data_IF_217525885388
#
_entry.id   IF_217525885388
#
_cell.length_a   1.000
_cell.length_b   1.000
_cell.length_c   1.000
_cell.angle_alpha   90.00
_cell.angle_beta   90.00
_cell.angle_gamma   90.00
#
_symmetry.space_group_name_H-M   'P 1'
#
loop_
_entity.id
_entity.type
_entity.pdbx_description
1 polymer ?
#
# COMPACT_ATOMS: atom_id res chain seq x y z
N UNK A 1 -1.84 -7.92 47.57
CA UNK A 1 -0.95 -8.70 47.96
C UNK A 1 -0.34 -8.82 45.99
N UNK A 2 0.82 -8.64 46.58
CA UNK A 2 2.07 -8.60 45.45
C UNK A 2 2.34 -10.00 44.87
N UNK A 3 2.07 -10.65 43.31
CA UNK A 3 3.14 -11.20 43.39
C UNK A 3 4.07 -11.00 42.09
N UNK A 4 4.82 -11.26 41.99
CA UNK A 4 6.37 -11.13 41.51
C UNK A 4 6.42 -12.45 40.42
N UNK A 5 6.49 -12.08 39.13
CA UNK A 5 6.87 -13.03 38.40
C UNK A 5 8.28 -12.65 37.79
N UNK A 6 9.39 -13.86 38.04
CA UNK A 6 10.86 -13.70 38.01
C UNK A 6 10.94 -14.05 36.46
N UNK A 7 11.61 -13.70 35.80
CA UNK A 7 12.51 -14.03 34.35
C UNK A 7 13.12 -14.32 34.24
N UNK A 8 13.37 -15.88 33.94
CA UNK A 8 15.22 -16.59 33.69
C UNK A 8 14.82 -16.43 32.40
N UNK A 9 16.27 -15.42 32.34
CA UNK A 9 17.40 -15.51 31.39
C UNK A 9 17.90 -17.32 31.51
N UNK A 10 18.12 -17.77 30.25
CA UNK A 10 18.77 -18.58 29.76
C UNK A 10 20.10 -18.22 29.05
N UNK A 11 21.53 -17.91 29.49
CA UNK A 11 22.58 -17.53 28.49
C UNK A 11 23.46 -18.83 28.12
N UNK A 12 23.17 -19.04 27.26
CA UNK A 12 24.18 -20.14 26.12
C UNK A 12 25.46 -19.54 26.05
N UNK A 13 26.61 -19.67 26.32
CA UNK A 13 27.93 -19.41 26.32
C UNK A 13 28.63 -20.22 25.62
N UNK A 14 28.96 -20.00 24.18
CA UNK A 14 29.73 -21.16 23.35
C UNK A 14 30.83 -20.91 23.65
N UNK A 15 32.42 -21.68 24.21
CA UNK A 15 33.56 -21.62 24.47
C UNK A 15 34.78 -21.84 23.15
N UNK A 16 35.03 -20.98 22.66
CA UNK A 16 35.90 -21.33 21.56
C UNK A 16 37.15 -21.65 21.83
N UNK A 17 37.72 -22.99 21.70
CA UNK A 17 38.80 -23.42 21.94
C UNK A 17 40.25 -22.96 20.78
N UNK A 18 41.01 -22.14 20.64
CA UNK A 18 42.25 -22.24 20.13
C UNK A 18 43.08 -22.95 20.41
N UNK A 19 43.90 -23.94 20.22
CA UNK A 19 44.92 -24.87 19.53
C UNK A 19 46.10 -24.58 18.55
N UNK A 20 46.72 -23.71 18.95
CA UNK A 20 48.40 -23.10 18.28
C UNK A 20 49.50 -24.23 18.17
N UNK A 21 50.17 -24.00 16.94
CA UNK A 21 51.78 -24.68 16.59
C UNK A 21 52.13 -25.90 16.09
N UNK A 22 52.49 -25.32 14.53
CA UNK A 22 53.68 -26.73 14.36
C UNK A 22 54.09 -25.80 12.74
N UNK A 23 55.25 -25.44 13.22
CA UNK A 23 56.26 -25.48 11.66
C UNK A 23 56.86 -26.37 10.81
N UNK A 24 56.72 -26.58 10.13
CA UNK A 24 58.09 -26.53 8.88
C UNK A 24 58.11 -26.63 7.23
N UNK A 25 58.03 -26.38 6.66
CA UNK A 25 58.76 -26.25 5.48
C UNK A 25 58.21 -28.00 4.42
N UNK A 26 57.89 -27.41 3.12
CA UNK A 26 58.38 -27.48 1.67
C UNK A 26 57.75 -28.13 0.37
N UNK A 27 57.59 -27.24 -0.52
CA UNK A 27 57.42 -27.32 -1.74
C UNK A 27 56.48 -28.40 -2.85
N UNK A 28 55.51 -27.98 -3.13
CA UNK A 28 55.20 -28.31 -4.62
C UNK A 28 53.69 -28.15 -4.86
N UNK A 29 52.91 -27.26 -5.64
CA UNK A 29 51.86 -27.32 -6.39
C UNK A 29 51.04 -28.29 -6.26
N UNK A 30 49.60 -27.87 -6.12
CA UNK A 30 48.63 -27.73 -7.11
C UNK A 30 47.70 -27.19 -6.66
N UNK A 31 47.34 -26.14 -7.40
CA UNK A 31 45.96 -25.34 -7.49
C UNK A 31 44.78 -25.95 -7.72
N UNK A 32 44.46 -26.13 -6.58
CA UNK A 32 42.75 -26.82 -6.68
C UNK A 32 42.03 -25.78 -6.06
N UNK A 33 41.28 -25.22 -6.79
CA UNK A 33 39.99 -24.33 -6.76
C UNK A 33 38.78 -25.40 -5.83
N UNK A 34 38.92 -24.67 -4.47
CA UNK A 34 37.91 -25.13 -3.75
C UNK A 34 36.29 -24.30 -4.47
N UNK A 35 35.83 -24.68 -5.05
CA UNK A 35 34.16 -24.25 -5.56
C UNK A 35 33.56 -24.42 -4.07
N UNK A 36 33.89 -23.32 -3.53
CA UNK A 36 32.46 -23.29 -2.48
C UNK A 36 30.90 -23.54 -2.97
N UNK A 37 30.03 -24.34 -2.67
CA UNK A 37 28.63 -24.73 -3.05
C UNK A 37 27.93 -24.16 -2.15
N UNK A 38 27.72 -22.70 -2.52
CA UNK A 38 26.83 -21.99 -1.75
C UNK A 38 25.29 -22.97 -1.69
N UNK A 39 24.68 -23.60 -0.66
CA UNK A 39 23.46 -24.41 -0.98
C UNK A 39 22.55 -23.46 -0.86
N UNK A 40 22.14 -22.80 -2.07
CA UNK A 40 20.59 -21.98 -1.91
C UNK A 40 19.51 -22.53 -1.55
N UNK A 41 19.63 -22.03 -0.49
CA UNK A 41 18.12 -22.42 0.42
C UNK A 41 16.50 -22.35 -1.15
N UNK A 42 16.53 -23.44 -1.48
CA UNK A 42 15.41 -23.29 -2.54
C UNK A 42 14.02 -23.04 -1.06
N UNK A 43 13.83 -21.39 -1.41
CA UNK A 43 12.56 -21.09 -0.62
C UNK A 43 11.44 -22.06 -1.55
N UNK A 44 10.36 -22.26 -0.57
CA UNK A 44 9.41 -23.12 -0.89
C UNK A 44 8.18 -21.96 -1.67
N UNK A 45 7.62 -22.53 -2.94
CA UNK A 45 7.07 -21.37 -3.02
C UNK A 45 6.02 -21.01 -2.29
N UNK A 46 5.35 -19.81 -1.83
CA UNK A 46 4.41 -19.50 -0.97
C UNK A 46 2.88 -20.23 -1.18
N UNK A 47 2.73 -20.47 0.28
CA UNK A 47 1.40 -21.40 -0.01
C UNK A 47 0.41 -19.81 -0.94
N UNK A 48 -0.61 -20.89 -1.71
CA UNK A 48 -1.63 -19.59 -2.19
C UNK A 48 -2.59 -19.24 -1.00
N UNK A 49 -2.84 -18.02 -0.95
CA UNK A 49 -3.57 -17.29 -0.09
C UNK A 49 -4.93 -17.48 0.08
N UNK A 50 -5.63 -17.81 0.19
CA UNK A 50 -7.34 -18.50 0.20
C UNK A 50 -8.05 -17.20 1.12
N UNK A 51 -7.79 -16.31 1.32
CA UNK A 51 -8.53 -15.24 1.98
C UNK A 51 -9.39 -14.65 1.20
N UNK A 52 -10.79 -14.54 1.82
CA UNK A 52 -11.97 -13.01 0.73
C UNK A 52 -11.34 -11.88 1.16
N UNK A 53 -11.61 -11.00 0.26
CA UNK A 53 -11.95 -9.13 0.39
C UNK A 53 -12.11 -9.08 1.13
N UNK A 54 -13.00 -9.37 2.09
CA UNK A 54 -13.59 -9.07 3.48
C UNK A 54 -12.53 -9.47 4.46
N UNK A 55 -12.11 -10.72 4.80
CA UNK A 55 -11.03 -10.92 5.73
C UNK A 55 -9.75 -10.14 5.73
N UNK A 56 -8.64 -9.87 4.42
CA UNK A 56 -8.32 -8.81 4.24
C UNK A 56 -8.06 -7.92 4.72
N UNK A 57 -9.64 -7.18 4.31
CA UNK A 57 -9.75 -5.55 4.94
C UNK A 57 -10.05 -5.77 6.32
N UNK A 58 -10.74 -6.45 7.20
CA UNK A 58 -10.36 -6.70 8.48
C UNK A 58 -9.27 -6.74 8.91
N UNK A 59 -8.31 -7.33 8.36
CA UNK A 59 -6.59 -7.51 8.98
C UNK A 59 -6.17 -6.02 8.59
N UNK A 60 -6.51 -5.41 7.81
CA UNK A 60 -6.11 -3.90 6.89
C UNK A 60 -6.58 -2.55 8.32
N UNK A 61 -7.77 -3.36 8.45
CA UNK A 61 -8.80 -1.82 10.04
C UNK A 61 -7.84 -2.48 10.96
N UNK A 62 -8.00 -4.07 11.60
CA UNK A 62 -7.25 -3.85 12.94
C UNK A 62 -5.81 -3.59 12.67
N UNK A 63 -5.33 -3.72 11.62
CA UNK A 63 -3.60 -2.65 12.22
C UNK A 63 -3.90 -0.95 12.18
N UNK A 64 -4.44 -0.72 11.33
CA UNK A 64 -5.00 0.43 10.76
C UNK A 64 -5.62 0.83 12.61
N UNK A 65 -6.25 0.28 13.18
CA UNK A 65 -7.44 0.51 14.18
C UNK A 65 -8.76 0.92 14.24
N UNK A 66 -9.39 0.79 15.01
CA UNK A 66 -10.98 1.54 14.58
C UNK A 66 -11.17 2.77 14.89
N UNK A 67 -10.44 3.49 15.36
CA UNK A 67 -10.25 4.86 15.75
C UNK A 67 -9.98 5.76 14.39
N UNK A 68 -9.13 5.17 13.85
CA UNK A 68 -8.17 5.80 12.56
C UNK A 68 -8.90 4.59 11.00
N UNK A 69 -9.86 4.08 11.18
CA UNK A 69 -10.22 3.20 9.89
C UNK A 69 -11.78 4.09 10.18
N UNK A 70 -12.09 5.07 9.24
CA UNK A 70 -12.88 5.70 9.11
C UNK A 70 -14.20 5.21 7.44
N UNK A 71 -13.69 4.00 7.15
CA UNK A 71 -14.54 3.87 6.17
C UNK A 71 -15.51 2.93 6.16
N UNK A 72 -16.92 3.14 6.46
CA UNK A 72 -17.78 3.16 7.30
C UNK A 72 -18.80 2.72 5.94
N UNK A 73 -18.97 3.32 4.92
CA UNK A 73 -20.27 3.28 4.16
C UNK A 73 -19.69 2.69 2.73
N UNK A 74 -20.19 0.92 2.20
CA UNK A 74 -20.22 0.49 1.04
C UNK A 74 -20.42 0.82 -0.40
N UNK A 75 -19.38 0.30 -1.24
CA UNK A 75 -19.73 0.84 -2.43
C UNK A 75 -20.45 -0.18 -2.72
N UNK A 76 -21.98 -0.31 -3.31
CA UNK A 76 -22.74 -1.09 -4.12
C UNK A 76 -21.86 -1.39 -5.39
N UNK A 77 -22.48 -2.73 -6.07
CA UNK A 77 -21.77 -3.36 -7.01
C UNK A 77 -21.96 -2.78 -8.21
N UNK A 78 -23.36 -1.62 -8.57
CA UNK A 78 -23.93 -0.98 -9.40
C UNK A 78 -23.02 0.24 -9.60
N UNK A 79 -22.85 1.16 -8.35
CA UNK A 79 -22.00 1.94 -8.07
C UNK A 79 -20.73 1.68 -8.39
N UNK A 80 -20.01 0.68 -7.86
CA UNK A 80 -18.52 0.90 -8.19
C UNK A 80 -18.28 0.52 -9.88
N UNK A 81 -19.19 -0.67 -9.97
CA UNK A 81 -18.90 -0.79 -11.44
C UNK A 81 -19.14 0.66 -12.51
N UNK A 82 -20.46 1.47 -12.51
CA UNK A 82 -20.47 2.04 -13.45
C UNK A 82 -19.27 4.12 -12.64
N UNK A 83 -18.93 3.81 -11.43
CA UNK A 83 -17.67 4.86 -11.06
C UNK A 83 -16.76 4.58 -11.54
N UNK A 84 -16.25 3.72 -11.28
CA UNK A 84 -14.67 3.05 -11.85
C UNK A 84 -14.50 2.49 -13.09
N UNK A 85 -15.46 2.18 -13.85
CA UNK A 85 -15.55 1.11 -15.42
C UNK A 85 -15.12 -0.17 -15.12
N UNK A 86 -15.29 -0.74 -14.24
CA UNK A 86 -15.09 -2.27 -13.85
C UNK A 86 -15.80 -3.50 -14.84
N UNK A 87 -15.25 -4.12 -15.38
CA UNK A 87 -16.20 -5.07 -15.90
C UNK A 87 -16.16 -5.90 -14.63
N UNK A 88 -17.53 -6.38 -14.34
CA UNK A 88 -17.45 -7.26 -13.04
C UNK A 88 -17.97 -8.13 -13.34
N UNK A 89 -17.71 -8.84 -14.39
CA UNK A 89 -17.76 -10.54 -15.24
C UNK A 89 -16.00 -10.73 -14.68
N UNK A 90 -14.88 -9.83 -14.60
CA UNK A 90 -14.17 -10.66 -14.24
C UNK A 90 -13.53 -10.05 -12.70
N UNK A 91 -14.42 -9.86 -12.42
CA UNK A 91 -14.22 -9.78 -10.66
C UNK A 91 -15.29 -10.69 -9.85
N UNK A 92 -14.02 -11.69 -9.18
CA UNK A 92 -14.60 -12.98 -8.77
C UNK A 92 -15.42 -12.58 -7.07
N UNK A 93 -14.87 -11.20 -6.12
CA UNK A 93 -15.24 -10.98 -4.90
C UNK A 93 -14.59 -9.83 -4.97
N UNK A 94 -15.24 -8.61 -4.02
CA UNK A 94 -15.04 -7.40 -4.24
C UNK A 94 -15.26 -7.00 -2.33
N UNK A 95 -14.92 -6.00 -1.72
CA UNK A 95 -15.27 -5.35 -0.97
C UNK A 95 -14.67 -3.95 -0.98
N UNK A 96 -15.14 -2.46 -1.60
CA UNK A 96 -15.67 -1.66 -1.53
C UNK A 96 -15.90 -0.48 -0.65
N UNK A 97 -15.03 0.53 -0.07
CA UNK A 97 -15.58 1.20 1.00
C UNK A 97 -14.97 2.50 0.67
N UNK A 98 -16.11 3.51 1.12
CA UNK A 98 -15.54 4.93 1.77
C UNK A 98 -16.16 5.20 2.94
N UNK A 99 -15.93 6.94 3.31
CA UNK A 99 -16.05 7.55 4.50
C UNK A 99 -17.56 8.31 3.83
N UNK A 100 -18.27 8.08 5.19
CA UNK A 100 -19.70 9.04 4.42
C UNK A 100 -19.41 10.12 3.96
N UNK A 101 -18.31 10.98 5.21
CA UNK A 101 -18.54 12.61 4.70
C UNK A 101 -17.46 12.55 3.34
N UNK A 102 -17.29 12.30 2.49
CA UNK A 102 -16.63 11.98 1.84
C UNK A 102 -15.69 13.13 0.87
N UNK A 103 -16.62 14.15 0.97
CA UNK A 103 -15.99 15.74 0.58
C UNK A 103 -15.15 16.20 1.52
N UNK A 104 -14.97 15.69 2.78
CA UNK A 104 -13.99 16.22 3.32
C UNK A 104 -12.72 14.81 3.69
N UNK A 105 -13.10 13.97 3.62
CA UNK A 105 -12.04 13.07 4.17
C UNK A 105 -12.08 11.83 2.53
N UNK A 106 -10.59 11.45 2.12
CA UNK A 106 -11.27 10.89 1.11
C UNK A 106 -10.39 9.38 1.22
N UNK A 107 -10.79 8.96 2.46
CA UNK A 107 -10.44 7.73 2.67
C UNK A 107 -11.64 6.47 2.05
N UNK A 108 -10.83 5.69 1.14
CA UNK A 108 -11.45 4.88 0.56
C UNK A 108 -10.58 3.64 0.71
N UNK A 109 -11.43 2.43 0.69
CA UNK A 109 -10.83 0.81 0.81
C UNK A 109 -11.02 0.01 -0.44
N UNK A 110 -10.97 -0.09 -0.95
CA UNK A 110 -10.94 -1.47 -2.17
C UNK A 110 -10.34 -2.25 -2.36
N UNK A 111 -10.54 -3.55 -2.08
CA UNK A 111 -9.70 -5.04 -2.70
C UNK A 111 -10.48 -5.55 -2.92
N UNK A 112 -9.77 -6.50 -4.10
CA UNK A 112 -11.06 -7.48 -4.40
C UNK A 112 -9.81 -8.88 -5.22
N UNK A 113 -10.83 -9.69 -5.53
CA UNK A 113 -10.24 -11.20 -6.04
C UNK A 113 -10.43 -11.17 -7.40
N UNK A 114 -10.07 -10.71 -8.62
CA UNK A 114 -10.08 -10.94 -9.71
C UNK A 114 -9.88 -12.25 -10.60
N UNK A 115 -10.75 -12.27 -11.79
CA UNK A 115 -9.89 -13.74 -12.40
C UNK A 115 -8.39 -13.77 -13.31
N UNK A 116 -7.87 -14.84 -13.48
CA UNK A 116 -6.38 -14.79 -14.12
C UNK A 116 -6.08 -13.67 -15.24
N UNK A 117 -5.01 -13.28 -15.19
CA UNK A 117 -5.05 -11.82 -16.22
C UNK A 117 -5.87 -10.57 -16.00
N UNK A 118 -6.34 -10.57 -15.13
CA UNK A 118 -7.45 -9.26 -15.08
C UNK A 118 -6.59 -8.56 -13.99
N UNK A 119 -5.91 -8.72 -13.32
CA UNK A 119 -5.39 -7.86 -11.99
C UNK A 119 -4.50 -6.75 -12.23
N UNK A 120 -3.96 -6.91 -13.45
CA UNK A 120 -2.94 -5.43 -13.89
C UNK A 120 -3.94 -4.46 -14.49
N UNK A 121 -5.07 -4.98 -15.43
CA UNK A 121 -6.16 -4.05 -15.97
C UNK A 121 -6.90 -3.65 -14.54
N UNK A 122 -7.34 -4.17 -13.57
CA UNK A 122 -7.64 -3.31 -12.53
C UNK A 122 -6.67 -1.95 -11.50
N UNK A 123 -5.12 -2.72 -11.58
CA UNK A 123 -4.56 -1.66 -11.26
C UNK A 123 -4.72 -0.64 -11.89
N UNK A 124 -4.50 -0.19 -13.25
CA UNK A 124 -4.30 0.62 -14.49
C UNK A 124 -6.11 1.37 -14.36
N UNK A 125 -6.86 0.84 -14.01
CA UNK A 125 -8.28 1.04 -13.34
C UNK A 125 -8.19 2.21 -12.31
N UNK A 126 -7.23 2.14 -11.40
CA UNK A 126 -7.52 2.16 -9.97
C UNK A 126 -6.67 3.18 -9.92
N UNK A 127 -5.58 3.33 -10.78
CA UNK A 127 -4.35 4.40 -10.88
C UNK A 127 -5.22 5.35 -11.62
N UNK A 128 -6.10 5.50 -13.06
CA UNK A 128 -6.80 6.36 -13.50
C UNK A 128 -7.83 7.03 -12.42
N UNK A 129 -8.67 6.19 -11.97
CA UNK A 129 -9.49 7.09 -10.62
C UNK A 129 -8.61 7.66 -9.39
N UNK A 130 -7.49 7.12 -8.92
CA UNK A 130 -6.76 7.95 -8.25
C UNK A 130 -5.84 9.28 -8.77
N UNK A 131 -6.22 9.25 -10.00
CA UNK A 131 -5.28 10.51 -10.80
C UNK A 131 -6.51 11.61 -10.34
N UNK A 132 -7.56 11.04 -10.38
CA UNK A 132 -8.74 12.43 -10.29
C UNK A 132 -8.87 12.70 -8.28
N UNK A 133 -8.78 11.96 -7.57
CA UNK A 133 -8.68 11.99 -6.07
C UNK A 133 -7.54 12.92 -6.22
N UNK A 134 -6.67 12.72 -6.71
CA UNK A 134 -4.78 13.53 -6.13
C UNK A 134 -5.27 14.81 -6.76
N UNK A 135 -6.23 14.71 -8.03
CA UNK A 135 -6.09 16.49 -8.67
C UNK A 135 -7.43 17.50 -7.46
N UNK A 136 -8.41 16.50 -7.20
CA UNK A 136 -8.87 16.48 -6.11
C UNK A 136 -8.58 17.28 -5.01
N UNK A 137 -7.90 16.63 -4.27
CA UNK A 137 -7.31 16.97 -3.21
C UNK A 137 -6.29 18.24 -2.76
N UNK A 138 -5.45 18.68 -4.35
CA UNK A 138 -4.87 19.50 -4.42
C UNK A 138 -5.43 20.83 -4.62
N UNK A 139 -6.82 21.01 -4.82
CA UNK A 139 -7.82 21.79 -4.91
C UNK A 139 -8.19 22.58 -3.77
N UNK A 140 -8.48 20.95 -3.04
CA UNK A 140 -9.20 21.11 -1.87
C UNK A 140 -8.29 20.72 -0.67
N UNK A 141 -7.26 21.51 -0.65
CA UNK A 141 -6.01 20.82 0.65
C UNK A 141 -6.36 20.19 2.23
N UNK A 142 -6.92 18.81 2.73
CA UNK A 142 -7.23 18.07 3.40
C UNK A 142 -6.86 17.00 3.20
N UNK A 143 -5.42 16.68 4.41
CA UNK A 143 -5.07 14.80 4.56
C UNK A 143 -4.29 15.13 3.06
N UNK A 144 -3.47 15.65 2.29
CA UNK A 144 -3.15 15.75 1.16
C UNK A 144 -1.96 14.78 1.25
N UNK A 145 -1.03 14.63 2.33
CA UNK A 145 -0.15 13.69 2.42
C UNK A 145 -0.60 12.32 2.76
N UNK A 146 -1.83 12.03 3.41
CA UNK A 146 -2.42 11.01 3.35
C UNK A 146 -2.80 10.33 1.71
N UNK A 147 -3.53 11.19 1.12
CA UNK A 147 -3.80 11.25 -0.23
C UNK A 147 -2.18 10.41 -1.22
N UNK A 148 -2.10 11.36 -1.05
CA UNK A 148 -0.59 11.40 -1.89
C UNK A 148 0.43 9.46 -1.11
N UNK A 149 -0.03 9.12 -0.04
CA UNK A 149 0.62 8.29 0.81
C UNK A 149 -0.18 6.88 0.15
N UNK A 150 -1.45 6.95 -1.21
CA UNK A 150 -2.06 5.77 -0.92
C UNK A 150 -1.09 4.69 -1.60
N UNK A 151 -2.10 3.19 -1.18
CA UNK A 151 -1.47 2.56 -1.83
C UNK A 151 -2.22 1.40 -2.68
N UNK A 152 -1.23 0.98 -3.53
CA UNK A 152 -2.09 0.52 -4.25
C UNK A 152 -1.22 -0.76 -4.55
N UNK A 153 -1.82 -1.80 -4.37
CA UNK A 153 -1.12 -3.65 -4.25
C UNK A 153 -1.33 -4.43 -5.39
N UNK A 154 -0.88 -5.65 -5.61
CA UNK A 154 -1.24 -6.69 -6.78
C UNK A 154 -0.30 -7.47 -6.06
N UNK A 155 -1.11 -8.53 -6.16
CA UNK A 155 -0.90 -9.98 -5.29
C UNK A 155 -1.57 -10.97 -5.71
N UNK A 156 -0.64 -11.78 -6.84
CA UNK A 156 -1.43 -12.71 -7.64
C UNK A 156 -2.79 -12.35 -8.06
N UNK A 157 -4.14 -12.75 -7.78
CA UNK A 157 -5.20 -12.51 -8.21
C UNK A 157 -5.80 -11.26 -7.39
N UNK A 158 -5.04 -10.60 -6.48
CA UNK A 158 -5.49 -9.92 -5.34
C UNK A 158 -4.98 -8.27 -5.43
N UNK A 159 -5.95 -7.20 -6.00
CA UNK A 159 -5.61 -5.84 -5.94
C UNK A 159 -6.10 -5.30 -4.74
N UNK A 160 -5.29 -4.40 -4.24
CA UNK A 160 -5.83 -3.37 -3.26
C UNK A 160 -5.73 -2.52 -3.36
N UNK A 161 -6.58 -0.84 -3.45
CA UNK A 161 -6.22 0.27 -3.38
C UNK A 161 -6.80 0.98 -1.98
N UNK A 162 -6.04 1.87 -1.29
CA UNK A 162 -5.94 2.05 0.28
C UNK A 162 -5.71 3.89 0.05
N UNK A 163 -6.50 4.09 0.70
CA UNK A 163 -6.87 5.55 1.35
C UNK A 163 -7.29 5.27 2.96
N UNK A 164 -6.37 5.27 4.12
CA UNK A 164 -6.70 4.82 4.97
C UNK A 164 -5.77 5.32 6.21
N UNK A 165 -6.52 5.86 7.12
CA UNK A 165 -5.51 5.98 8.59
C UNK A 165 -6.19 6.96 9.13
N UNK A 166 -5.11 7.69 10.11
CA UNK A 166 -5.08 9.36 11.21
C UNK A 166 -5.48 10.17 9.58
N UNK A 167 -6.38 10.86 10.08
CA UNK A 167 -6.37 12.15 9.62
C UNK A 167 -5.78 13.36 10.47
N UNK A 168 -4.82 14.11 9.75
CA UNK A 168 -4.26 15.02 10.60
C UNK A 168 -5.02 16.71 10.39
N UNK A 169 -5.03 16.81 11.44
CA UNK A 169 -5.58 18.54 11.94
C UNK A 169 -5.35 19.64 12.23
N UNK A 170 -3.78 19.53 11.86
CA UNK A 170 -3.36 20.75 11.84
C UNK A 170 -2.46 21.33 10.66
N UNK A 171 -1.54 22.26 10.31
CA UNK A 171 -1.36 23.29 9.12
C UNK A 171 0.29 22.59 8.82
N UNK A 172 1.04 22.01 9.79
CA UNK A 172 2.38 21.61 8.83
C UNK A 172 2.81 20.20 8.43
N UNK A 173 2.27 20.35 6.97
CA UNK A 173 3.24 19.57 5.83
C UNK A 173 3.96 18.24 6.46
N UNK A 174 5.47 18.58 6.86
CA UNK A 174 6.17 17.92 7.44
C UNK A 174 5.16 17.01 8.66
N UNK A 175 4.83 17.01 9.51
CA UNK A 175 4.02 16.30 10.85
C UNK A 175 3.07 15.20 10.02
N UNK A 176 2.03 15.97 9.22
CA UNK A 176 1.02 15.52 8.49
C UNK A 176 1.67 13.73 7.69
N UNK A 177 3.00 14.19 6.54
CA UNK A 177 3.80 12.98 6.02
C UNK A 177 3.96 12.09 6.62
N UNK A 178 4.82 12.54 8.36
CA UNK A 178 5.07 11.71 9.23
C UNK A 178 4.16 10.79 9.68
N UNK A 179 2.90 11.45 10.02
CA UNK A 179 1.77 10.72 9.94
C UNK A 179 1.36 9.59 9.21
N UNK A 180 1.13 10.31 8.03
CA UNK A 180 0.64 9.11 6.75
C UNK A 180 1.94 8.24 6.55
N UNK A 181 3.02 8.53 6.79
CA UNK A 181 3.85 7.66 6.34
C UNK A 181 3.96 6.26 7.66
N UNK A 182 3.60 6.74 9.03
CA UNK A 182 3.75 5.63 10.17
C UNK A 182 2.26 4.73 9.67
N UNK A 183 0.89 4.99 9.40
CA UNK A 183 -0.05 4.88 9.19
C UNK A 183 0.07 3.84 7.98
N UNK A 184 0.45 4.03 6.42
CA UNK A 184 0.87 3.22 5.68
C UNK A 184 1.96 2.18 5.98
N UNK A 185 2.97 2.45 6.76
CA UNK A 185 3.50 1.18 7.61
C UNK A 185 2.78 0.39 7.70
N UNK A 186 2.07 0.61 8.85
CA UNK A 186 0.93 -0.55 9.73
C UNK A 186 0.21 -1.56 8.42
N UNK A 187 0.15 -0.88 7.05
CA UNK A 187 -0.83 -1.15 6.18
C UNK A 187 0.13 -2.20 5.36
N UNK A 188 1.05 -1.73 5.13
CA UNK A 188 2.56 -2.38 4.50
C UNK A 188 2.89 -3.33 5.27
N UNK A 189 2.59 -3.30 6.51
CA UNK A 189 3.09 -4.57 7.38
C UNK A 189 1.82 -5.59 7.48
N UNK A 190 0.65 -4.98 7.34
CA UNK A 190 -0.69 -6.05 7.42
C UNK A 190 -0.79 -7.02 6.17
N UNK A 191 -0.18 -5.88 5.16
CA UNK A 191 0.05 -7.14 3.58
C UNK A 191 0.90 -8.43 3.46
N UNK A 192 2.06 -7.64 3.98
CA UNK A 192 3.25 -8.55 4.30
C UNK A 192 2.79 -9.86 5.30
N UNK A 193 2.30 -9.38 6.00
CA UNK A 193 1.75 -10.92 7.20
C UNK A 193 0.54 -11.55 6.68
N UNK A 194 -0.04 -11.13 5.29
CA UNK A 194 -0.77 -11.60 4.39
C UNK A 194 -0.29 -12.82 3.74
N UNK A 195 0.81 -12.02 2.70
CA UNK A 195 0.74 -12.14 1.87
C UNK A 195 2.26 -13.07 1.81
N UNK A 196 3.12 -13.09 2.78
CA UNK A 196 4.57 -13.47 3.13
C UNK A 196 5.47 -12.93 2.60
N UNK A 197 5.21 -11.84 1.82
CA UNK A 197 6.60 -10.70 1.02
C UNK A 197 5.91 -8.88 1.43
N UNK A 198 6.99 -8.57 1.30
CA UNK A 198 6.46 -6.88 1.40
C UNK A 198 6.18 -6.25 -0.18
N UNK A 199 5.36 -5.79 0.51
CA UNK A 199 4.28 -5.17 -0.84
C UNK A 199 4.85 -4.46 -1.57
N UNK A 200 4.68 -4.09 -2.74
CA UNK A 200 5.47 -3.35 -3.71
C UNK A 200 4.27 -2.23 -4.16
N UNK A 201 4.36 -0.52 -3.99
CA UNK A 201 2.93 -0.01 -3.99
C UNK A 201 2.97 0.71 -5.30
N UNK A 202 1.93 0.47 -6.18
CA UNK A 202 1.67 0.31 -7.80
C UNK A 202 1.01 1.80 -8.04
N UNK A 203 0.98 2.50 -6.76
CA UNK A 203 -0.10 3.29 -7.07
C UNK A 203 0.99 4.59 -7.89
N UNK A 204 0.30 5.92 -8.78
CA UNK A 204 0.89 6.35 -9.48
C UNK A 204 0.82 7.88 -9.28
N UNK A 205 0.99 8.67 -8.48
CA UNK A 205 1.31 10.20 -8.40
C UNK A 205 1.36 10.78 -9.61
N UNK A 206 -0.08 11.60 -10.17
CA UNK A 206 0.46 12.25 -11.03
C UNK A 206 1.18 13.27 -11.02
N UNK A 207 2.01 14.01 -12.17
CA UNK A 207 3.08 14.88 -11.50
C UNK A 207 2.40 16.74 -11.14
N UNK A 208 2.33 17.25 -10.47
CA UNK A 208 1.78 18.89 -10.19
C UNK A 208 2.35 19.51 -11.14
N UNK A 209 1.28 19.70 -12.20
CA UNK A 209 1.50 20.63 -13.17
C UNK A 209 1.12 22.19 -12.98
N UNK A 210 1.57 22.42 -11.98
CA UNK A 210 1.21 23.77 -11.09
C UNK A 210 -0.03 24.36 -11.52
N UNK A 211 -0.74 24.76 -10.74
CA UNK A 211 -2.41 25.48 -11.45
C UNK A 211 -1.81 26.61 -12.21
N UNK A 212 -1.41 26.18 -13.65
CA UNK A 212 -1.76 26.91 -15.15
C UNK A 212 -3.13 26.52 -15.35
N UNK A 213 -4.44 27.56 -14.72
CA UNK A 213 -5.20 28.14 -14.66
C UNK A 213 -6.11 27.12 -15.60
N UNK A 214 -6.22 25.61 -15.98
CA UNK A 214 -7.19 24.83 -16.71
C UNK A 214 -8.49 24.72 -16.14
N UNK A 215 -9.28 26.49 -15.70
CA UNK A 215 -10.45 26.48 -15.44
C UNK A 215 -11.56 25.48 -15.95
N UNK A 216 -12.47 24.51 -15.07
CA UNK A 216 -13.61 23.80 -15.83
C UNK A 216 -14.71 24.63 -16.65
N UNK A 217 -13.91 25.93 -16.45
CA UNK A 217 -14.72 26.77 -17.55
C UNK A 217 -13.76 27.54 -18.71
N UNK A 218 -14.48 27.24 -19.75
CA UNK A 218 -14.30 27.60 -21.16
C UNK A 218 -14.05 29.33 -20.48
N UNK A 219 -13.00 29.77 -20.80
CA UNK A 219 -12.65 31.40 -20.88
C UNK A 219 -13.85 31.74 -21.79
N UNK A 220 -14.89 32.03 -22.01
CA UNK A 220 -15.57 33.03 -22.61
C UNK A 220 -14.98 34.59 -22.75
N UNK A 221 -13.84 34.51 -24.35
CA UNK A 221 -13.44 35.31 -24.60
C UNK A 221 -14.44 35.24 -25.94
N UNK A 222 -15.48 35.24 -26.29
CA UNK A 222 -16.65 35.21 -27.30
C UNK A 222 -17.04 36.78 -27.13
N UNK A 223 -16.45 37.52 -28.17
CA UNK A 223 -16.74 38.70 -28.33
C UNK A 223 -18.11 39.07 -28.83
N UNK A 224 -19.24 39.18 -27.39
CA UNK A 224 -20.97 39.74 -27.57
C UNK A 224 -21.09 40.97 -28.82
N UNK A 225 -20.96 41.00 -30.14
CA UNK A 225 -21.78 41.61 -30.94
C UNK A 225 -22.96 42.78 -30.25
N UNK A 226 -22.13 43.87 -29.91
CA UNK A 226 -22.85 45.21 -29.40
C UNK A 226 -23.97 45.22 -30.16
N UNK A 227 -25.22 44.96 -30.49
CA UNK A 227 -26.17 45.04 -31.57
C UNK A 227 -26.76 46.40 -30.85
N UNK A 228 -26.38 47.71 -31.55
CA UNK A 228 -26.48 48.75 -31.36
C UNK A 228 -28.00 49.63 -32.19
N UNK A 229 -28.90 49.76 -31.87
CA UNK A 229 -30.15 50.47 -31.95
C UNK A 229 -30.55 51.47 -31.51
#
# INVERSE_FOLDING_TARGET
MKKLIAFIIAAMMIASALAACGKTDDQNKTKTTETTTETQKKEEPPKPVTLTPAEIEARIKAAIGEKNYICNTKIEEDSFASYYGFDMTQIKSFVALENAVGAVNPDTVIIMEVKDGYAQTAVNILNESFEGKVGYIRLYPFNVQKVLGARLFMEGNYVAFIIAGASYEGENTEEEAKLAAAEYAKIDNAWEAIFGKKPHNLAIIPEDKGNGGGGLFPSGDEDIPVIGG
#
